data_IF_749354318235
#
_entry.id   IF_749354318235
#
_cell.length_a   1.000
_cell.length_b   1.000
_cell.length_c   1.000
_cell.angle_alpha   90.00
_cell.angle_beta   90.00
_cell.angle_gamma   90.00
#
_symmetry.space_group_name_H-M   'P 1'
#
loop_
_entity.id
_entity.type
_entity.pdbx_description
1 polymer ?
#
# COMPACT_ATOMS: atom_id res chain seq x y z
N UNK A 1 -14.03 -34.34 4.42
CA UNK A 1 -13.26 -33.78 5.57
C UNK A 1 -12.37 -32.77 5.31
N UNK A 2 -12.34 -31.88 6.05
CA UNK A 2 -12.19 -30.31 5.69
C UNK A 2 -10.31 -29.94 6.17
N UNK A 3 -9.55 -30.29 5.24
CA UNK A 3 -8.21 -29.48 5.00
C UNK A 3 -8.10 -27.84 5.53
N UNK A 4 -8.43 -27.97 6.41
CA UNK A 4 -7.60 -26.67 7.60
C UNK A 4 -6.11 -26.36 7.50
N UNK A 5 -5.84 -25.70 6.34
CA UNK A 5 -4.30 -25.37 6.13
C UNK A 5 -3.56 -24.61 7.48
N UNK A 6 -2.99 -24.80 8.54
CA UNK A 6 -2.47 -24.39 9.36
C UNK A 6 -1.12 -23.58 9.08
N UNK A 7 -0.67 -22.62 7.79
CA UNK A 7 -0.16 -21.50 7.65
C UNK A 7 -0.53 -20.26 7.58
N UNK A 8 -1.80 -20.48 7.99
CA UNK A 8 -2.06 -18.88 8.68
C UNK A 8 -1.33 -18.46 9.43
N UNK A 9 -0.20 -17.66 9.10
CA UNK A 9 -0.42 -16.47 9.79
C UNK A 9 1.74 -16.04 9.81
N UNK A 10 1.39 -15.07 8.51
CA UNK A 10 2.43 -13.91 8.75
C UNK A 10 1.99 -13.20 7.36
N UNK A 11 1.76 -12.09 7.80
CA UNK A 11 1.42 -11.25 6.63
C UNK A 11 0.78 -11.27 5.24
N UNK A 12 -0.09 -11.99 5.26
CA UNK A 12 -0.90 -12.43 3.90
C UNK A 12 -2.01 -11.64 4.15
N UNK A 13 -2.22 -10.43 2.46
CA UNK A 13 -2.92 -9.90 2.45
C UNK A 13 -4.27 -10.24 1.94
N UNK A 14 -5.32 -9.95 2.34
CA UNK A 14 -6.69 -11.03 2.26
C UNK A 14 -6.47 -11.24 0.41
N UNK A 15 -7.22 -12.36 -0.01
CA UNK A 15 -7.18 -12.89 -1.91
C UNK A 15 -7.33 -12.70 -2.07
N UNK A 16 -8.23 -11.65 -1.95
CA UNK A 16 -9.43 -10.07 -2.37
C UNK A 16 -8.64 -9.16 -2.78
N UNK A 17 -8.10 -8.54 -1.91
CA UNK A 17 -7.22 -7.29 -2.06
C UNK A 17 -6.28 -8.03 -2.29
N UNK A 18 -5.15 -9.14 -2.68
CA UNK A 18 -4.89 -9.22 -3.57
C UNK A 18 -4.48 -8.96 -5.23
N UNK A 19 -6.40 -9.44 -5.41
CA UNK A 19 -6.48 -9.49 -6.65
C UNK A 19 -6.95 -7.84 -7.44
N UNK A 20 -6.92 -6.86 -5.99
CA UNK A 20 -7.52 -5.46 -6.39
C UNK A 20 -6.13 -4.76 -7.27
N UNK A 21 -4.94 -5.25 -6.08
CA UNK A 21 -2.86 -4.72 -6.09
C UNK A 21 -2.75 -5.14 -7.40
N UNK A 22 -3.30 -6.71 -8.32
CA UNK A 22 -2.55 -7.16 -9.44
C UNK A 22 -2.76 -6.12 -10.57
N UNK A 23 -1.65 -5.46 -11.13
CA UNK A 23 -1.98 -4.81 -12.20
C UNK A 23 -1.87 -3.72 -12.40
N UNK A 24 -1.41 -2.72 -10.80
CA UNK A 24 -2.08 -1.78 -10.50
C UNK A 24 -0.14 -1.13 -10.18
N UNK A 25 -0.10 0.39 -10.64
CA UNK A 25 1.32 1.26 -10.70
C UNK A 25 1.76 1.16 -9.81
N UNK A 26 2.78 0.81 -9.24
CA UNK A 26 3.51 0.77 -7.69
C UNK A 26 2.94 -0.63 -6.63
N UNK A 27 2.37 -1.14 -7.33
CA UNK A 27 1.89 -2.59 -6.64
C UNK A 27 2.75 -3.30 -6.01
N UNK A 28 4.73 -3.47 -6.99
CA UNK A 28 5.51 -4.04 -6.01
C UNK A 28 6.39 -3.48 -4.93
N UNK A 29 6.03 -2.39 -5.21
CA UNK A 29 6.46 -1.35 -4.10
C UNK A 29 5.87 -1.39 -2.72
N UNK A 30 4.70 -1.37 -2.93
CA UNK A 30 3.69 -1.70 -1.96
C UNK A 30 3.09 -2.04 -1.18
N UNK A 31 3.63 -3.60 -2.24
CA UNK A 31 4.04 -5.01 -1.18
C UNK A 31 5.44 -5.26 -0.56
N UNK A 32 5.97 -4.73 -1.31
CA UNK A 32 7.40 -4.78 -0.52
C UNK A 32 7.46 -3.63 0.90
N UNK A 33 7.03 -2.89 0.78
CA UNK A 33 6.55 -1.87 1.68
C UNK A 33 5.86 -2.32 3.17
N UNK A 34 4.84 -3.31 2.87
CA UNK A 34 4.36 -3.98 3.24
C UNK A 34 4.70 -5.11 4.13
N UNK A 35 5.55 -6.02 3.34
CA UNK A 35 6.68 -6.51 4.23
C UNK A 35 7.81 -6.26 4.84
N UNK A 36 8.37 -5.16 4.61
CA UNK A 36 9.17 -4.09 5.53
C UNK A 36 8.43 -3.68 6.75
N UNK A 37 7.42 -3.29 6.68
CA UNK A 37 7.20 -2.76 7.64
C UNK A 37 6.69 -3.82 8.62
N UNK A 38 5.94 -5.34 8.65
CA UNK A 38 5.87 -6.55 8.99
C UNK A 38 6.85 -6.58 9.90
N UNK A 39 8.05 -6.71 9.26
CA UNK A 39 9.41 -7.00 9.50
C UNK A 39 10.50 -6.04 10.14
N UNK A 40 9.43 -4.97 10.52
CA UNK A 40 10.12 -3.59 11.07
C UNK A 40 11.34 -3.11 10.72
N UNK A 41 11.64 -3.01 9.09
CA UNK A 41 12.33 -2.66 8.89
C UNK A 41 11.63 -1.36 7.89
N UNK A 42 12.78 0.02 8.07
CA UNK A 42 12.72 1.37 7.50
C UNK A 42 13.21 0.91 5.96
N UNK A 43 12.25 1.32 4.98
CA UNK A 43 12.71 1.48 3.41
C UNK A 43 11.59 2.26 3.29
N UNK A 44 12.07 2.54 1.54
CA UNK A 44 11.44 3.63 0.63
C UNK A 44 10.01 3.00 0.88
N UNK A 45 9.69 2.08 0.29
CA UNK A 45 8.16 1.30 0.36
C UNK A 45 7.61 1.29 1.74
N UNK A 46 8.14 1.21 3.18
CA UNK A 46 7.58 1.08 4.16
C UNK A 46 7.74 3.04 4.41
N UNK A 47 7.63 3.46 3.96
CA UNK A 47 7.97 5.24 4.37
C UNK A 47 6.54 5.63 3.38
N UNK A 48 6.39 5.38 2.43
CA UNK A 48 5.37 5.46 1.16
C UNK A 48 3.97 4.92 1.80
N UNK A 49 4.26 3.85 2.00
CA UNK A 49 3.22 2.96 2.78
C UNK A 49 2.42 3.64 4.13
N UNK A 50 3.60 4.51 4.96
CA UNK A 50 2.95 4.68 5.77
C UNK A 50 2.42 6.58 5.26
N UNK A 51 2.91 7.09 4.33
CA UNK A 51 2.45 8.29 3.99
C UNK A 51 1.41 7.91 3.30
N UNK A 52 0.75 7.14 2.92
CA UNK A 52 -0.33 6.68 2.26
C UNK A 52 -1.49 6.28 3.32
N UNK A 53 -0.90 5.32 4.84
CA UNK A 53 -1.48 4.77 5.48
C UNK A 53 -3.41 5.14 5.50
N UNK A 54 -3.24 6.88 5.73
CA UNK A 54 -5.02 7.19 6.12
C UNK A 54 -5.70 6.74 5.05
N UNK A 55 -5.32 6.55 3.57
CA UNK A 55 -5.87 6.42 2.39
C UNK A 55 -5.99 4.94 1.80
N UNK A 56 -5.13 4.53 2.61
CA UNK A 56 -4.86 2.73 2.46
C UNK A 56 -6.08 1.70 3.38
N UNK A 57 -5.75 2.72 4.99
CA UNK A 57 -7.11 2.31 5.98
C UNK A 57 -8.50 2.41 5.49
N UNK A 58 -8.77 3.45 4.97
CA UNK A 58 -9.90 3.36 4.34
C UNK A 58 -10.23 2.65 2.87
N UNK A 59 -9.55 1.84 2.58
CA UNK A 59 -9.63 1.10 1.50
C UNK A 59 -9.60 -0.78 2.19
N UNK A 60 -9.69 -0.76 3.66
CA UNK A 60 -9.56 -1.98 4.10
C UNK A 60 -8.11 -2.25 3.89
N UNK A 61 -7.04 -1.94 3.65
CA UNK A 61 -5.76 -2.57 3.62
C UNK A 61 -4.76 -2.13 5.25
N UNK A 62 -4.65 -3.59 5.62
CA UNK A 62 -3.73 -3.88 6.76
C UNK A 62 -2.64 -3.28 6.83
N UNK A 63 -2.02 -1.99 6.88
CA UNK A 63 -1.06 -0.80 7.54
C UNK A 63 -1.36 -0.82 8.46
N UNK A 64 -0.13 -0.83 9.24
CA UNK A 64 -0.38 -1.05 10.48
C UNK A 64 -0.06 1.36 11.19
N UNK A 65 -0.30 1.09 12.40
CA UNK A 65 -0.87 2.13 13.01
C UNK A 65 0.27 3.03 13.18
N UNK A 66 1.46 2.67 13.41
CA UNK A 66 2.57 3.85 13.52
C UNK A 66 2.65 4.04 11.55
N UNK A 67 1.95 5.60 11.79
CA UNK A 67 1.78 6.91 11.06
C UNK A 67 3.10 7.57 11.71
N UNK A 68 4.10 7.21 11.36
CA UNK A 68 5.41 8.53 11.58
C UNK A 68 5.03 9.86 10.62
N UNK A 69 5.07 10.95 11.56
CA UNK A 69 4.47 12.19 11.05
C UNK A 69 5.65 13.10 10.18
N UNK A 70 6.90 12.49 10.33
CA UNK A 70 8.24 12.46 10.09
C UNK A 70 8.36 11.78 8.57
N UNK A 71 7.72 10.63 8.55
CA UNK A 71 7.79 9.78 7.19
C UNK A 71 7.91 10.49 6.24
N UNK A 72 7.78 11.50 5.79
CA UNK A 72 7.51 12.49 4.62
C UNK A 72 9.06 12.72 4.63
N UNK A 73 9.71 13.29 5.50
CA UNK A 73 10.88 14.08 6.09
C UNK A 73 12.27 12.64 5.65
N UNK A 74 11.75 11.94 6.52
CA UNK A 74 12.66 10.66 6.69
C UNK A 74 12.95 9.89 4.86
N UNK A 75 11.57 10.08 4.18
CA UNK A 75 11.94 9.78 3.13
C UNK A 75 12.72 10.70 2.33
N UNK A 76 12.67 12.03 1.79
CA UNK A 76 13.42 12.97 1.61
C UNK A 76 14.69 12.96 1.49
N UNK A 77 15.04 12.67 3.38
CA UNK A 77 16.54 12.31 3.52
C UNK A 77 17.36 11.53 3.05
N UNK A 78 16.55 10.13 3.12
CA UNK A 78 16.76 8.87 2.57
C UNK A 78 17.35 9.12 1.04
N UNK A 79 16.61 9.89 0.50
CA UNK A 79 16.72 9.63 -1.19
C UNK A 79 18.18 11.25 -1.10
N UNK A 80 18.08 12.22 -0.37
CA UNK A 80 18.80 13.19 -0.44
C UNK A 80 20.27 12.13 -0.01
N UNK A 81 20.21 11.35 0.74
CA UNK A 81 21.46 10.62 0.95
C UNK A 81 22.78 10.10 -0.04
N UNK A 82 21.31 9.02 -1.26
CA UNK A 82 21.31 8.29 -2.02
C UNK A 82 21.25 8.83 -3.51
N UNK A 83 20.52 9.55 -3.54
CA UNK A 83 20.49 10.15 -5.00
C UNK A 83 20.80 11.69 -5.25
N UNK A 84 21.00 12.26 -3.93
CA UNK A 84 21.56 13.87 -3.95
C UNK A 84 20.76 14.67 -4.45
N UNK A 85 21.10 15.37 -5.44
CA UNK A 85 20.50 16.25 -6.05
C UNK A 85 19.06 15.66 -7.68
N UNK A 86 19.00 14.05 -7.91
CA UNK A 86 17.81 13.87 -8.26
C UNK A 86 16.84 13.57 -6.98
N UNK A 87 17.49 14.04 -5.76
CA UNK A 87 16.70 13.22 -4.82
C UNK A 87 15.12 13.58 -4.89
N UNK A 88 14.53 15.31 -5.14
CA UNK A 88 13.68 15.82 -4.92
C UNK A 88 12.76 15.43 -6.42
N UNK A 89 13.28 14.89 -7.75
CA UNK A 89 12.70 13.79 -8.77
C UNK A 89 12.16 12.72 -8.51
N UNK A 90 13.55 12.30 -7.70
CA UNK A 90 12.64 10.52 -6.89
C UNK A 90 11.49 10.58 -6.31
N UNK A 91 11.46 11.75 -5.38
CA UNK A 91 10.20 11.81 -4.64
C UNK A 91 8.76 12.24 -5.13
N UNK A 92 9.37 13.03 -6.13
CA UNK A 92 8.09 12.87 -6.76
C UNK A 92 7.67 12.39 -7.69
N UNK A 93 8.35 11.53 -7.87
CA UNK A 93 8.25 10.38 -8.73
C UNK A 93 7.18 9.14 -7.85
N UNK A 94 7.64 9.18 -6.91
CA UNK A 94 7.66 8.19 -6.17
C UNK A 94 6.48 8.34 -5.21
N UNK A 95 6.05 9.60 -4.99
CA UNK A 95 4.46 10.26 -4.53
C UNK A 95 3.67 10.40 -5.43
N UNK A 96 3.85 10.30 -6.72
CA UNK A 96 2.98 9.97 -7.71
C UNK A 96 2.48 8.63 -8.19
N UNK A 97 3.32 8.02 -7.89
CA UNK A 97 3.06 6.58 -7.81
C UNK A 97 2.27 5.92 -7.00
N UNK A 98 2.70 6.10 -5.98
CA UNK A 98 1.90 6.43 -4.76
C UNK A 98 0.04 6.78 -5.22
N UNK A 99 0.05 7.87 -5.26
CA UNK A 99 -1.07 8.63 -5.18
C UNK A 99 -2.07 8.21 -6.46
N UNK A 100 -0.85 7.27 -7.69
CA UNK A 100 -1.81 6.81 -8.77
C UNK A 100 -2.42 5.26 -8.18
N UNK A 101 -1.37 4.38 -7.62
CA UNK A 101 -1.92 3.71 -6.54
C UNK A 101 -3.26 3.83 -5.87
N UNK A 102 -3.17 4.50 -4.98
CA UNK A 102 -4.49 4.85 -4.32
C UNK A 102 -5.68 5.20 -4.92
N UNK A 103 -5.34 6.00 -6.38
CA UNK A 103 -6.52 6.04 -6.83
C UNK A 103 -7.06 5.13 -7.48
N UNK A 104 -6.15 3.85 -8.14
CA UNK A 104 -6.69 2.76 -8.75
C UNK A 104 -7.22 2.26 -7.93
N UNK A 105 -6.50 1.24 -7.05
CA UNK A 105 -7.29 0.62 -5.90
C UNK A 105 -8.53 1.47 -5.01
N UNK A 106 -9.00 2.33 -5.22
CA UNK A 106 -9.76 3.15 -4.55
C UNK A 106 -10.84 2.98 -5.59
N UNK A 107 -10.66 2.88 -6.83
CA UNK A 107 -11.47 2.65 -7.95
C UNK A 107 -12.11 1.54 -7.95
N UNK A 108 -11.27 0.46 -7.52
CA UNK A 108 -11.29 -1.36 -7.83
C UNK A 108 -12.54 -1.79 -6.56
N UNK A 109 -12.04 -1.09 -5.30
CA UNK A 109 -12.97 -1.07 -4.35
C UNK A 109 -14.15 -0.83 -4.38
N UNK A 110 -14.10 0.76 -4.68
CA UNK A 110 -15.75 1.33 -5.41
C UNK A 110 -16.99 0.81 -6.41
N UNK A 111 -15.87 0.27 -7.21
CA UNK A 111 -16.46 -0.50 -8.68
C UNK A 111 -16.95 -1.90 -7.86
N UNK A 112 -16.11 -2.58 -6.99
CA UNK A 112 -16.76 -3.61 -6.55
C UNK A 112 -17.76 -3.54 -5.42
N UNK A 113 -18.36 -2.78 -4.55
CA UNK A 113 -18.78 -2.11 -3.75
C UNK A 113 -20.33 -1.63 -4.49
N UNK A 114 -20.25 -1.07 -6.00
CA UNK A 114 -21.52 -0.78 -6.63
C UNK A 114 -22.25 -2.02 -7.38
N UNK A 115 -21.08 -2.92 -7.52
CA UNK A 115 -21.68 -4.05 -8.51
C UNK A 115 -22.36 -4.88 -6.86
N UNK A 116 -21.97 -5.04 -6.23
CA UNK A 116 -22.42 -5.88 -4.58
C UNK A 116 -24.25 -4.72 -4.36
N UNK A 117 -24.65 -3.32 -4.67
CA UNK A 117 -25.30 -2.57 -3.78
C UNK A 117 -26.47 -2.89 -5.20
N UNK A 118 -26.32 -3.51 -6.09
CA UNK A 118 -27.16 -3.66 -7.27
C UNK A 118 -27.51 -4.93 -6.73
N UNK A 119 -27.53 -5.76 -6.76
CA UNK A 119 -27.91 -6.94 -6.15
C UNK A 119 -28.97 -7.43 -5.33
N UNK A 120 -29.13 -6.34 -4.26
CA UNK A 120 -30.36 -6.03 -3.37
C UNK A 120 -30.89 -5.71 -3.47
N UNK A 121 -31.39 -4.88 -4.84
CA UNK A 121 -32.59 -4.34 -5.44
C UNK A 121 -33.20 -5.25 -6.78
N UNK A 122 -33.77 -6.57 -6.35
CA UNK A 122 -34.11 -8.04 -7.26
C UNK A 122 -35.16 -8.47 -6.66
#
# INVERSE_FOLDING_TARGET
>A
MMDRDPQQTCASLSPELDRDFAGLPGEAMIRQGLEDLAAGRESIGSLLVQIGAPRLRLLEVPVPAAVDIDADRRLYHLLGLTHGNEAHSQYNSWIRELVSFERALERRVWGRRRETGNLAEK
#
